data_IF_453337751498
#
_entry.id   IF_453337751498
#
_cell.length_a   1.000
_cell.length_b   1.000
_cell.length_c   1.000
_cell.angle_alpha   90.00
_cell.angle_beta   90.00
_cell.angle_gamma   90.00
#
_symmetry.space_group_name_H-M   'P 1'
#
loop_
_entity.id
_entity.type
_entity.pdbx_description
1 polymer ?
#
# COMPACT_ATOMS: atom_id res chain seq x y z
N UNK A 1 -16.14 -20.04 26.10
CA UNK A 1 -15.31 -19.74 25.31
C UNK A 1 -16.06 -19.19 24.15
N UNK A 2 -15.47 -17.68 23.14
CA UNK A 2 -16.39 -17.30 22.50
C UNK A 2 -15.47 -18.09 20.89
N UNK A 3 -16.24 -18.66 20.32
CA UNK A 3 -15.62 -19.06 18.54
C UNK A 3 -14.82 -17.99 18.43
N UNK A 4 -13.54 -18.29 18.39
CA UNK A 4 -12.95 -17.22 17.46
C UNK A 4 -13.25 -17.01 16.11
N UNK A 5 -14.28 -16.18 15.33
CA UNK A 5 -14.52 -16.43 14.04
C UNK A 5 -13.28 -16.38 13.01
N UNK A 6 -12.59 -17.30 12.40
CA UNK A 6 -11.46 -17.25 12.04
C UNK A 6 -11.97 -16.16 10.36
N UNK A 7 -11.06 -14.93 10.37
CA UNK A 7 -10.93 -13.95 9.38
C UNK A 7 -10.94 -14.80 7.80
N UNK A 8 -11.40 -14.28 6.55
CA UNK A 8 -10.75 -15.09 5.61
C UNK A 8 -9.53 -15.27 5.40
N UNK A 9 -9.37 -16.23 4.64
CA UNK A 9 -7.89 -16.75 4.67
C UNK A 9 -6.96 -15.52 3.76
N UNK A 10 -6.99 -14.73 3.75
CA UNK A 10 -5.93 -13.40 2.89
C UNK A 10 -4.39 -13.03 3.99
N UNK A 11 -4.14 -14.69 4.35
CA UNK A 11 -2.87 -14.16 5.19
C UNK A 11 -1.55 -13.97 4.17
N UNK A 12 -1.77 -14.47 3.29
CA UNK A 12 -0.22 -13.96 2.12
C UNK A 12 -0.79 -12.64 2.15
N UNK A 13 -1.41 -11.58 1.64
CA UNK A 13 -2.21 -10.39 1.27
C UNK A 13 -1.73 -9.88 2.92
N UNK A 14 -1.83 -10.21 3.84
CA UNK A 14 -1.13 -9.21 5.29
C UNK A 14 0.04 -9.35 5.30
N UNK A 15 0.48 -10.36 4.71
CA UNK A 15 2.42 -10.46 5.03
C UNK A 15 2.70 -9.35 3.83
N UNK A 16 2.23 -9.44 2.52
CA UNK A 16 2.64 -8.18 1.84
C UNK A 16 2.34 -6.86 2.34
N UNK A 17 1.35 -6.33 2.96
CA UNK A 17 0.92 -5.55 3.70
C UNK A 17 1.89 -5.04 5.07
N UNK A 18 2.34 -5.94 5.82
CA UNK A 18 3.34 -6.26 6.70
C UNK A 18 4.73 -5.45 6.43
N UNK A 19 4.72 -6.52 5.39
CA UNK A 19 6.44 -6.08 4.72
C UNK A 19 6.31 -4.66 4.31
N UNK A 20 5.38 -4.30 3.48
CA UNK A 20 5.44 -2.74 2.79
C UNK A 20 5.86 -1.72 3.95
N UNK A 21 4.48 -1.85 4.90
CA UNK A 21 4.78 -1.16 6.06
C UNK A 21 6.10 -0.83 6.74
N UNK A 22 6.68 -2.31 6.96
CA UNK A 22 8.22 -2.02 7.31
C UNK A 22 9.25 -1.38 6.54
N UNK A 23 9.06 -1.80 5.14
CA UNK A 23 9.68 -0.89 4.31
C UNK A 23 9.46 0.33 4.00
N UNK A 24 8.48 0.94 4.63
CA UNK A 24 8.34 2.33 4.93
C UNK A 24 9.80 3.12 5.58
N UNK A 25 9.54 2.80 7.00
CA UNK A 25 10.49 2.94 7.96
C UNK A 25 11.71 2.67 7.37
N UNK A 26 12.03 1.61 6.90
CA UNK A 26 13.14 0.86 6.30
C UNK A 26 13.85 2.08 5.04
N UNK A 27 12.49 2.57 4.69
CA UNK A 27 13.25 3.43 3.40
C UNK A 27 13.38 4.93 3.86
N UNK A 28 12.63 5.00 4.59
CA UNK A 28 12.68 6.72 5.41
C UNK A 28 14.37 6.88 6.49
N UNK A 29 14.76 5.92 6.67
CA UNK A 29 15.81 5.54 7.26
C UNK A 29 17.34 5.86 6.24
N UNK A 30 17.08 5.83 5.00
CA UNK A 30 17.90 6.12 3.97
C UNK A 30 17.90 7.57 3.99
N UNK A 31 16.61 7.80 3.93
CA UNK A 31 16.42 9.72 3.04
C UNK A 31 17.12 10.57 4.58
N UNK A 32 16.44 10.21 5.60
CA UNK A 32 16.89 11.13 6.69
C UNK A 32 18.75 10.63 7.40
N UNK A 33 19.05 9.61 7.29
CA UNK A 33 20.58 9.37 7.97
C UNK A 33 21.39 9.70 7.20
N UNK A 34 21.75 10.86 5.84
CA UNK A 34 22.16 11.56 5.07
C UNK A 34 22.97 10.31 3.91
N UNK A 35 22.53 9.43 4.17
CA UNK A 35 22.98 8.02 3.10
C UNK A 35 22.86 8.96 1.53
N UNK A 36 22.18 10.02 1.20
CA UNK A 36 22.46 10.41 -0.38
C UNK A 36 23.72 11.44 -0.34
N UNK A 37 23.88 11.83 1.07
CA UNK A 37 25.33 12.38 1.28
C UNK A 37 26.61 11.53 0.89
N UNK A 38 26.35 10.76 1.31
CA UNK A 38 28.05 9.68 1.26
C UNK A 38 27.81 9.61 0.27
N UNK A 39 29.67 10.14 -0.13
CA UNK A 39 30.41 9.27 -1.28
C UNK A 39 30.29 7.90 -1.17
N UNK A 40 29.67 7.09 -1.83
CA UNK A 40 29.45 5.75 -1.92
C UNK A 40 30.81 5.06 -2.79
N UNK A 41 31.38 3.76 -2.15
CA UNK A 41 32.49 3.50 -2.53
C UNK A 41 32.36 1.87 -2.54
N UNK A 42 32.53 0.88 -3.04
CA UNK A 42 32.86 -0.45 -2.91
C UNK A 42 31.53 -0.90 -2.77
N UNK A 43 31.91 -2.63 -1.92
CA UNK A 43 30.47 -3.37 -1.61
C UNK A 43 29.34 -3.08 -0.77
N UNK A 44 29.91 -2.27 0.13
CA UNK A 44 28.96 -1.59 1.10
C UNK A 44 28.19 -0.87 0.52
N UNK A 45 28.43 0.09 -0.54
CA UNK A 45 27.21 1.28 -1.33
C UNK A 45 26.84 0.06 -2.52
N UNK A 46 26.61 -0.93 -2.80
CA UNK A 46 26.03 -1.80 -3.48
C UNK A 46 24.95 -2.53 -3.12
N UNK A 47 25.21 -2.91 -1.40
CA UNK A 47 24.34 -3.81 -0.51
C UNK A 47 23.28 -2.56 0.14
N UNK A 48 24.11 -1.38 0.24
CA UNK A 48 23.05 -0.68 0.72
C UNK A 48 21.83 0.29 -0.59
N UNK A 49 22.31 0.14 -1.48
CA UNK A 49 21.38 0.45 -2.85
C UNK A 49 20.43 -0.68 -3.06
N UNK A 50 21.26 -1.92 -3.03
CA UNK A 50 20.17 -3.46 -2.87
C UNK A 50 18.93 -3.19 -1.84
N UNK A 51 19.49 -2.94 -0.76
CA UNK A 51 18.54 -2.82 0.02
C UNK A 51 17.19 -1.41 0.01
N UNK A 52 18.31 -0.58 -0.34
CA UNK A 52 17.08 0.82 -0.52
C UNK A 52 16.24 0.34 -1.39
N UNK A 53 16.08 -0.21 -2.54
CA UNK A 53 15.55 -0.58 -4.04
C UNK A 53 14.62 -1.46 -3.49
N UNK A 54 14.80 -2.72 -2.22
CA UNK A 54 13.81 -3.24 -1.67
C UNK A 54 12.80 -2.64 -1.26
N UNK A 55 13.64 -1.67 -0.24
CA UNK A 55 12.29 -1.16 0.19
C UNK A 55 11.29 0.07 -0.17
N UNK A 56 12.41 0.20 -1.08
CA UNK A 56 11.41 1.45 -1.73
C UNK A 56 10.29 1.18 -2.69
N UNK A 57 9.90 -0.19 -2.79
CA UNK A 57 8.84 -0.87 -3.19
C UNK A 57 7.51 -1.00 -1.97
N UNK A 58 7.54 0.08 -1.50
CA UNK A 58 6.29 0.00 -0.21
C UNK A 58 5.20 0.74 -0.86
N UNK A 59 5.54 1.85 -1.70
CA UNK A 59 4.35 2.15 -2.09
C UNK A 59 4.04 1.41 -3.29
N UNK A 60 4.51 1.19 -4.18
CA UNK A 60 3.79 0.11 -5.14
C UNK A 60 3.16 -1.14 -4.98
N UNK A 61 3.56 -1.78 -3.95
CA UNK A 61 2.61 -2.96 -3.05
C UNK A 61 1.51 -2.67 -1.99
N UNK A 62 1.52 -0.97 -1.77
CA UNK A 62 0.51 -0.67 -1.28
C UNK A 62 -0.73 -0.28 -2.65
N UNK A 63 -0.57 -0.23 -3.52
CA UNK A 63 -1.14 0.31 -4.66
C UNK A 63 -1.47 -1.16 -5.48
N UNK A 64 -0.37 -2.14 -5.49
CA UNK A 64 -1.01 -3.56 -6.02
C UNK A 64 -1.94 -3.92 -5.14
N UNK A 65 -1.80 -4.26 -4.01
CA UNK A 65 -2.52 -4.56 -2.45
C UNK A 65 -3.68 -3.97 -3.40
N UNK A 66 -4.22 -2.71 -3.09
CA UNK A 66 -5.30 -2.41 -3.05
C UNK A 66 -6.55 -2.85 -4.42
N UNK A 67 -5.64 -2.57 -5.86
CA UNK A 67 -5.78 -3.71 -7.27
C UNK A 67 -6.51 -4.84 -6.63
N UNK A 68 -5.56 -5.39 -5.90
CA UNK A 68 -6.00 -6.82 -5.93
C UNK A 68 -6.81 -6.98 -5.19
N UNK A 69 -7.42 -6.36 -3.65
CA UNK A 69 -8.72 -6.35 -3.06
C UNK A 69 -9.61 -5.79 -3.51
N UNK A 70 -9.34 -4.75 -4.38
CA UNK A 70 -10.73 -3.79 -4.85
C UNK A 70 -10.80 -3.87 -6.33
N UNK A 71 -10.83 -5.16 -6.97
CA UNK A 71 -11.29 -5.46 -8.23
C UNK A 71 -12.64 -5.54 -8.51
N UNK A 72 -13.80 -5.92 -7.71
CA UNK A 72 -14.88 -6.02 -7.46
C UNK A 72 -15.32 -4.85 -7.22
N UNK A 73 -14.67 -3.82 -6.99
CA UNK A 73 -15.47 -2.55 -6.45
C UNK A 73 -16.63 -1.96 -7.77
N UNK A 74 -17.69 -1.97 -7.59
CA UNK A 74 -18.34 -0.89 -8.15
C UNK A 74 -18.92 0.41 -7.85
N UNK A 75 -19.39 1.14 -9.09
CA UNK A 75 -19.97 2.71 -8.93
C UNK A 75 -20.89 3.03 -7.80
N UNK A 76 -21.24 2.67 -6.37
CA UNK A 76 -22.33 3.00 -5.68
C UNK A 76 -21.64 3.66 -4.21
N UNK A 77 -22.75 4.06 -4.20
CA UNK A 77 -22.02 5.09 -2.44
C UNK A 77 -21.73 3.93 -1.03
N UNK A 78 -21.90 2.47 -1.28
CA UNK A 78 -21.04 1.61 0.12
C UNK A 78 -19.74 2.22 -0.26
N UNK A 79 -19.30 1.69 -1.77
CA UNK A 79 -17.68 2.12 -2.28
C UNK A 79 -17.21 3.12 -1.16
N UNK A 80 -17.91 4.10 -1.55
CA UNK A 80 -17.11 5.32 -1.16
C UNK A 80 -17.19 5.72 0.60
N UNK A 81 -17.97 5.21 0.91
CA UNK A 81 -18.49 4.92 2.81
C UNK A 81 -17.00 4.67 3.19
N UNK A 82 -17.11 3.48 2.59
CA UNK A 82 -15.40 2.94 2.85
C UNK A 82 -14.04 3.77 2.62
N UNK A 83 -14.17 5.27 2.35
CA UNK A 83 -12.93 6.39 2.24
C UNK A 83 -12.71 6.78 3.97
N UNK A 84 -13.99 6.58 4.72
CA UNK A 84 -14.58 7.61 5.60
C UNK A 84 -13.46 7.52 6.88
N UNK A 85 -13.06 5.88 7.25
CA UNK A 85 -12.12 5.19 7.75
C UNK A 85 -10.80 6.00 7.71
N UNK A 86 -10.39 6.00 6.94
CA UNK A 86 -8.98 6.98 6.05
C UNK A 86 -9.08 8.29 6.05
N UNK A 87 -10.00 8.59 5.63
CA UNK A 87 -9.98 10.18 6.10
C UNK A 87 -10.28 10.43 8.00
N UNK A 88 -10.79 10.22 8.53
CA UNK A 88 -10.87 9.88 10.15
C UNK A 88 -9.64 9.41 10.64
N UNK A 89 -9.15 8.21 10.05
CA UNK A 89 -7.39 7.77 10.50
C UNK A 89 -6.63 9.05 10.36
N UNK A 90 -7.07 9.81 9.07
CA UNK A 90 -6.02 10.69 8.68
C UNK A 90 -5.95 12.05 9.45
N UNK A 91 -7.27 12.69 9.54
CA UNK A 91 -7.39 13.76 10.41
C UNK A 91 -7.11 13.33 12.31
N UNK A 92 -7.14 12.26 12.52
CA UNK A 92 -6.93 11.91 13.91
C UNK A 92 -4.98 12.13 13.98
N UNK A 93 -4.33 11.51 12.95
CA UNK A 93 -3.08 11.55 13.06
C UNK A 93 -2.36 12.65 13.05
N UNK A 94 -2.99 13.63 12.00
CA UNK A 94 -2.64 15.16 11.75
C UNK A 94 -2.67 16.29 13.24
N UNK A 95 -3.80 15.83 14.11
CA UNK A 95 -3.78 16.27 15.36
C UNK A 95 -3.13 15.80 16.16
N UNK A 96 -2.35 14.39 15.98
CA UNK A 96 -1.43 14.33 16.90
C UNK A 96 -0.11 15.20 16.74
N UNK A 97 -0.16 14.80 15.45
CA UNK A 97 1.25 15.56 15.05
C UNK A 97 1.24 16.84 15.26
N UNK A 98 -0.05 17.45 15.19
CA UNK A 98 -0.14 18.85 15.74
C UNK A 98 0.70 19.11 16.91
N UNK A 99 0.27 18.36 17.87
CA UNK A 99 0.13 18.59 18.74
C UNK A 99 1.68 18.37 19.42
N UNK A 100 2.36 17.03 18.94
CA UNK A 100 3.67 17.12 18.53
C UNK A 100 4.52 18.22 17.98
N UNK A 101 4.12 18.97 17.31
CA UNK A 101 4.74 19.96 16.29
C UNK A 101 5.08 20.69 17.98
N UNK A 102 4.23 21.26 18.43
CA UNK A 102 3.47 22.01 19.84
C UNK A 102 4.34 22.15 21.09
N UNK A 103 3.91 21.16 21.27
CA UNK A 103 4.70 20.87 22.58
C UNK A 103 6.27 19.87 22.72
N UNK A 104 6.41 19.74 21.59
CA UNK A 104 7.87 18.70 21.80
C UNK A 104 8.77 19.40 20.90
N UNK A 105 8.08 20.48 20.04
CA UNK A 105 8.99 21.12 19.08
C UNK A 105 9.20 22.46 19.04
N UNK A 106 7.93 22.79 20.01
CA UNK A 106 8.06 24.50 20.62
C UNK A 106 7.66 25.20 19.23
N UNK A 107 6.82 24.45 17.71
CA UNK A 107 6.48 25.37 16.94
C UNK A 107 5.22 25.96 17.26
N UNK A 108 4.92 27.36 16.53
CA UNK A 108 3.79 28.16 16.65
C UNK A 108 3.42 28.51 15.45
N UNK A 109 2.22 28.06 14.73
CA UNK A 109 1.97 28.38 13.55
C UNK A 109 0.40 29.01 13.67
N UNK A 110 -0.04 30.43 12.91
CA UNK A 110 -1.22 30.89 12.81
C UNK A 110 -2.46 29.55 13.31
N UNK A 111 -3.49 30.01 13.26
CA UNK A 111 -4.60 28.71 13.77
C UNK A 111 -4.95 28.36 12.49
N UNK A 112 -5.07 29.27 11.37
CA UNK A 112 -5.78 29.15 9.73
C UNK A 112 -4.51 27.82 9.15
N UNK A 113 -3.23 28.47 9.62
CA UNK A 113 -2.17 27.49 8.48
C UNK A 113 -2.20 25.92 9.20
N UNK A 114 -2.22 25.57 10.66
CA UNK A 114 -3.23 24.35 11.26
C UNK A 114 -3.86 23.98 10.49
N UNK A 115 -5.24 24.55 10.30
CA UNK A 115 -6.52 23.87 9.88
C UNK A 115 -6.15 23.86 8.04
N UNK A 116 -5.40 24.68 7.75
CA UNK A 116 -4.98 24.60 5.63
C UNK A 116 -4.80 22.93 5.97
N UNK A 117 -3.67 22.61 7.09
CA UNK A 117 -2.68 21.42 7.19
C UNK A 117 -3.06 20.58 7.35
N UNK A 118 -4.28 20.27 7.96
CA UNK A 118 -5.31 19.17 8.42
C UNK A 118 -6.25 18.60 7.03
N UNK A 119 -6.71 20.19 6.75
CA UNK A 119 -7.61 19.65 5.30
C UNK A 119 -6.81 19.20 4.37
N UNK A 120 -5.67 19.58 4.16
CA UNK A 120 -4.22 19.28 2.65
C UNK A 120 -3.80 17.69 3.28
N UNK A 121 -3.90 17.20 3.92
CA UNK A 121 -3.30 15.99 4.92
C UNK A 121 -1.75 16.20 5.25
N UNK A 122 -1.63 17.56 5.02
CA UNK A 122 0.22 17.98 5.15
C UNK A 122 0.86 17.95 6.38
N UNK A 123 -0.29 17.91 7.72
CA UNK A 123 0.52 17.70 8.89
C UNK A 123 1.52 16.41 8.98
N UNK A 124 1.45 15.37 8.85
CA UNK A 124 1.96 14.31 9.31
C UNK A 124 3.43 14.43 7.86
N UNK A 125 3.36 14.89 7.38
CA UNK A 125 4.62 15.29 6.28
C UNK A 125 5.00 13.97 5.06
N UNK A 126 4.00 13.13 5.62
CA UNK A 126 3.58 12.15 4.30
C UNK A 126 2.17 12.20 4.17
N UNK A 127 1.66 12.94 4.26
CA UNK A 127 0.10 13.39 3.33
C UNK A 127 -0.03 12.94 1.60
N UNK A 128 0.89 12.96 1.05
CA UNK A 128 1.16 12.80 -0.25
C UNK A 128 0.34 11.29 -0.81
N UNK A 129 0.85 10.38 0.16
CA UNK A 129 0.43 9.20 -0.41
C UNK A 129 -1.23 9.04 0.06
N UNK A 130 -1.53 9.80 1.15
CA UNK A 130 -3.04 9.73 1.55
C UNK A 130 -3.87 10.44 0.23
N UNK A 131 -3.32 11.57 -0.02
CA UNK A 131 -4.28 12.29 -1.61
C UNK A 131 -3.98 11.14 -2.58
N UNK A 132 -2.99 10.77 -3.08
CA UNK A 132 -2.68 9.42 -4.00
C UNK A 132 -3.85 8.44 -3.96
N UNK A 133 -3.71 8.68 -2.63
CA UNK A 133 -4.79 7.26 -2.55
C UNK A 133 -6.26 7.65 -2.34
N UNK A 134 -6.90 8.63 -2.01
CA UNK A 134 -8.08 9.26 -1.81
C UNK A 134 -8.06 9.55 -3.49
N UNK A 135 -7.55 10.21 -4.44
CA UNK A 135 -7.56 9.76 -5.77
C UNK A 135 -7.51 9.19 -6.55
N UNK A 136 -6.47 8.10 -6.33
CA UNK A 136 -7.17 6.70 -6.86
C UNK A 136 -8.32 5.85 -6.57
N UNK A 137 -8.91 5.61 -5.24
CA UNK A 137 -9.89 5.31 -4.57
C UNK A 137 -11.60 5.98 -5.11
N UNK A 138 -11.29 7.06 -5.60
CA UNK A 138 -12.30 7.73 -6.07
C UNK A 138 -12.42 7.41 -7.59
N UNK A 139 -11.36 6.66 -8.45
CA UNK A 139 -11.61 6.13 -9.62
C UNK A 139 -11.86 5.25 -9.90
N UNK A 140 -11.52 3.94 -9.15
CA UNK A 140 -11.32 2.77 -9.07
C UNK A 140 -13.10 2.19 -9.73
N UNK A 141 -14.19 2.27 -9.42
CA UNK A 141 -14.79 2.13 -10.15
C UNK A 141 -15.28 1.79 -11.51
N UNK A 142 -14.44 3.67 -12.26
CA UNK A 142 -14.32 3.46 -13.33
C UNK A 142 -13.29 2.11 -13.89
N UNK A 143 -12.03 2.33 -13.43
CA UNK A 143 -10.81 1.55 -14.07
C UNK A 143 -11.33 -0.27 -13.80
N UNK A 144 -12.05 -0.30 -12.82
CA UNK A 144 -12.88 -1.83 -12.88
C UNK A 144 -13.61 -2.59 -13.85
N UNK A 145 -14.69 -0.99 -14.32
CA UNK A 145 -15.46 -1.52 -15.42
C UNK A 145 -14.58 -1.35 -16.46
N UNK A 146 -13.96 -0.63 -16.99
CA UNK A 146 -12.86 -0.73 -18.36
C UNK A 146 -12.32 -2.32 -18.70
N UNK A 147 -11.41 -2.71 -17.64
CA UNK A 147 -10.45 -3.59 -16.76
C UNK A 147 -11.64 -4.73 -17.62
N UNK A 148 -12.68 -4.76 -16.69
CA UNK A 148 -13.56 -6.09 -16.86
C UNK A 148 -14.49 -5.82 -18.06
N UNK A 149 -14.13 -4.77 -19.07
CA UNK A 149 -14.65 -4.86 -20.34
C UNK A 149 -14.02 -5.78 -21.06
N UNK A 150 -12.85 -5.97 -20.45
CA UNK A 150 -11.83 -6.79 -21.86
C UNK A 150 -12.01 -8.17 -21.07
N UNK A 151 -12.31 -9.01 -22.30
CA UNK A 151 -13.06 -10.49 -22.14
C UNK A 151 -11.86 -11.83 -21.91
N UNK A 152 -10.52 -11.32 -22.59
CA UNK A 152 -9.43 -12.20 -22.70
C UNK A 152 -8.50 -12.31 -21.76
N UNK A 153 -7.56 -13.20 -21.83
CA UNK A 153 -6.44 -12.96 -21.06
C UNK A 153 -5.40 -12.03 -21.66
N UNK A 154 -5.67 -12.36 -23.16
CA UNK A 154 -4.59 -11.87 -23.44
C UNK A 154 -5.16 -10.50 -23.78
N UNK A 155 -5.85 -9.71 -24.21
CA UNK A 155 -6.58 -8.21 -23.99
C UNK A 155 -5.97 -8.00 -22.76
N UNK A 156 -6.47 -8.46 -21.56
CA UNK A 156 -5.98 -7.89 -20.01
C UNK A 156 -4.33 -8.18 -19.86
N UNK A 157 -3.34 -8.76 -20.55
CA UNK A 157 -1.96 -8.74 -20.61
C UNK A 157 -1.87 -7.85 -21.16
N UNK A 158 -2.61 -7.28 -22.55
CA UNK A 158 -1.84 -6.21 -23.56
C UNK A 158 -1.95 -5.11 -22.38
N UNK A 159 -3.33 -5.32 -22.12
CA UNK A 159 -3.69 -3.79 -21.09
C UNK A 159 -2.90 -3.22 -19.60
N UNK A 160 -2.11 -4.40 -19.48
CA UNK A 160 -1.06 -4.39 -18.28
C UNK A 160 -0.01 -4.19 -18.84
N UNK A 161 0.39 -4.43 -20.25
CA UNK A 161 1.77 -4.10 -20.98
C UNK A 161 1.77 -2.48 -21.31
N UNK A 162 0.67 -1.91 -21.97
CA UNK A 162 0.60 -0.95 -22.65
C UNK A 162 0.08 0.48 -21.36
N UNK A 163 -0.33 0.14 -20.24
CA UNK A 163 -0.63 0.85 -19.28
C UNK A 163 1.09 1.66 -18.86
N UNK A 164 1.85 0.33 -18.50
CA UNK A 164 3.46 0.09 -18.08
C UNK A 164 4.00 0.45 -18.93
N UNK A 165 4.03 0.28 -20.56
CA UNK A 165 4.69 1.45 -20.93
C UNK A 165 4.08 2.88 -21.35
N UNK A 166 3.06 3.54 -21.11
CA UNK A 166 2.89 4.75 -21.42
C UNK A 166 3.16 5.25 -20.31
N UNK A 167 3.01 4.94 -18.99
CA UNK A 167 3.25 5.79 -17.65
C UNK A 167 4.05 5.67 -16.97
N UNK A 168 5.16 4.67 -17.55
CA UNK A 168 6.72 4.50 -16.67
C UNK A 168 7.79 4.18 -17.89
N UNK A 169 7.37 3.53 -18.87
CA UNK A 169 8.75 3.09 -19.91
C UNK A 169 9.45 4.50 -20.23
N UNK A 170 8.41 4.92 -20.65
CA UNK A 170 9.01 6.07 -21.60
C UNK A 170 10.08 7.37 -20.45
N UNK A 171 9.37 7.15 -19.66
CA UNK A 171 9.95 8.21 -18.09
C UNK A 171 11.53 7.46 -17.81
N UNK A 172 11.33 6.33 -17.77
CA UNK A 172 12.51 5.70 -17.32
C UNK A 172 13.97 5.61 -18.65
N UNK A 173 13.36 5.47 -19.66
CA UNK A 173 14.82 5.78 -20.88
C UNK A 173 15.05 6.66 -20.92
N UNK A 174 14.00 7.98 -21.00
CA UNK A 174 14.44 9.43 -20.87
C UNK A 174 15.66 10.20 -19.51
N UNK A 175 15.29 8.88 -18.74
CA UNK A 175 16.40 9.49 -17.52
C UNK A 175 17.94 8.44 -17.86
N UNK A 176 18.26 8.09 -18.54
CA UNK A 176 19.37 7.17 -19.32
C UNK A 176 20.02 8.61 -19.56
N UNK A 177 21.64 8.54 -18.85
CA UNK A 177 22.45 9.20 -19.63
C UNK A 177 23.46 9.10 -20.49
N UNK A 178 23.19 9.04 -21.24
CA UNK A 178 23.94 9.10 -22.90
C UNK A 178 24.85 9.91 -23.21
N UNK A 179 26.20 9.74 -22.98
CA UNK A 179 26.96 10.89 -23.47
C UNK A 179 27.22 12.00 -22.52
N UNK A 180 26.49 12.26 -21.27
CA UNK A 180 26.63 12.99 -20.21
C UNK A 180 25.47 13.80 -20.64
N UNK A 181 24.32 13.82 -22.03
CA UNK A 181 23.20 14.19 -21.99
C UNK A 181 21.97 13.64 -21.68
N UNK A 182 21.06 13.74 -20.75
CA UNK A 182 19.75 12.81 -21.00
C UNK A 182 18.92 12.91 -22.22
N UNK A 183 18.69 12.03 -22.53
CA UNK A 183 17.98 11.57 -23.93
C UNK A 183 17.06 11.72 -23.90
N UNK A 184 16.04 12.68 -24.64
CA UNK A 184 14.57 12.85 -24.56
C UNK A 184 14.50 11.92 -25.66
N UNK A 185 14.54 10.67 -25.87
CA UNK A 185 14.41 9.50 -26.61
C UNK A 185 12.91 8.84 -27.50
N UNK A 186 11.59 9.19 -26.42
CA UNK A 186 10.38 9.04 -26.27
C UNK A 186 9.71 10.45 -26.43
N UNK A 187 9.58 10.99 -27.12
CA UNK A 187 8.86 12.18 -28.12
C UNK A 187 7.43 12.18 -28.26
N UNK A 188 6.82 11.13 -28.59
CA UNK A 188 5.90 10.71 -29.09
C UNK A 188 4.78 9.84 -27.51
N UNK A 189 5.10 9.91 -26.77
CA UNK A 189 4.42 9.94 -25.03
C UNK A 189 5.12 11.39 -24.59
N UNK A 190 3.91 11.56 -24.22
CA UNK A 190 3.90 13.01 -23.41
C UNK A 190 4.41 12.94 -21.88
N UNK A 191 4.95 13.52 -21.29
CA UNK A 191 5.53 13.47 -19.87
C UNK A 191 4.45 13.16 -18.79
N UNK A 192 3.49 13.99 -19.21
CA UNK A 192 2.43 14.08 -18.25
C UNK A 192 1.57 13.02 -17.80
N UNK A 193 1.72 12.10 -19.05
CA UNK A 193 1.12 10.57 -18.74
C UNK A 193 2.00 9.53 -17.97
N UNK A 194 3.13 10.03 -17.21
CA UNK A 194 4.09 9.53 -16.11
C UNK A 194 2.99 9.38 -14.37
N UNK A 195 2.17 10.60 -14.69
CA UNK A 195 0.89 10.68 -13.35
C UNK A 195 0.67 9.73 -13.52
N UNK A 196 0.13 8.82 -14.58
CA UNK A 196 -0.81 7.37 -14.52
C UNK A 196 0.00 6.68 -13.99
N UNK A 197 1.19 6.46 -13.39
CA UNK A 197 1.83 5.12 -13.08
C UNK A 197 1.11 4.21 -12.29
N UNK A 198 0.37 5.39 -11.14
CA UNK A 198 -0.11 4.52 -9.81
C UNK A 198 -1.14 3.46 -10.53
N UNK A 199 -1.82 3.71 -11.74
CA UNK A 199 -2.70 2.92 -12.50
C UNK A 199 -2.14 1.98 -13.10
N UNK A 200 -0.94 1.44 -13.16
CA UNK A 200 -0.38 0.51 -13.44
C UNK A 200 0.09 -0.55 -12.45
N UNK A 201 0.74 -0.26 -11.15
CA UNK A 201 0.44 -1.16 -10.50
C UNK A 201 -0.82 -1.97 -9.88
N UNK A 202 -1.85 -0.66 -9.54
CA UNK A 202 -3.15 -1.28 -9.67
C UNK A 202 -3.62 -2.35 -10.64
N UNK A 203 -3.38 -2.01 -11.75
CA UNK A 203 -4.11 -2.91 -12.59
C UNK A 203 -3.00 -4.20 -12.66
N UNK A 204 -1.51 -4.07 -12.63
CA UNK A 204 -0.87 -5.24 -12.17
C UNK A 204 -1.40 -6.20 -10.24
N UNK A 205 -1.94 -5.36 -10.02
CA UNK A 205 -2.71 -6.36 -8.57
C UNK A 205 -3.95 -6.33 -8.96
N UNK A 206 -5.06 -6.10 -9.92
CA UNK A 206 -6.02 -6.85 -10.41
C UNK A 206 -5.97 -8.13 -11.23
N UNK A 207 -5.13 -7.93 -12.01
CA UNK A 207 -4.05 -9.35 -12.53
C UNK A 207 -3.80 -10.06 -11.75
N UNK A 208 -3.16 -10.27 -10.88
CA UNK A 208 -2.81 -10.97 -9.73
C UNK A 208 -3.78 -11.48 -9.30
N UNK A 209 -4.89 -11.27 -9.06
CA UNK A 209 -6.20 -11.63 -8.45
C UNK A 209 -7.07 -12.31 -9.02
N UNK A 210 -6.88 -11.92 -10.43
CA UNK A 210 -8.06 -12.76 -11.65
C UNK A 210 -6.94 -14.27 -11.45
N UNK A 211 -5.84 -13.89 -11.91
CA UNK A 211 -5.57 -15.02 -13.01
C UNK A 211 -4.49 -15.96 -11.63
N UNK A 212 -4.23 -15.46 -10.35
CA UNK A 212 -3.64 -16.24 -9.82
C UNK A 212 -2.56 -17.11 -10.31
N UNK A 213 -0.85 -16.31 -10.60
CA UNK A 213 -0.08 -17.51 -11.01
C UNK A 213 0.80 -17.53 -10.07
N UNK A 214 0.93 -18.53 -10.47
CA UNK A 214 2.01 -19.48 -9.31
C UNK A 214 3.48 -19.55 -9.92
N UNK A 215 4.31 -18.94 -8.98
CA UNK A 215 5.81 -19.32 -9.60
C UNK A 215 6.28 -19.68 -8.16
N UNK A 216 7.41 -20.24 -8.34
CA UNK A 216 7.92 -21.14 -7.20
C UNK A 216 8.77 -19.78 -6.25
N UNK A 217 8.66 -20.10 -5.18
CA UNK A 217 8.80 -18.31 -4.06
C UNK A 217 10.41 -18.65 -4.38
N UNK A 218 11.39 -19.95 -4.61
CA UNK A 218 12.64 -19.64 -4.50
C UNK A 218 13.51 -19.16 -5.78
N UNK A 219 12.52 -19.00 -6.97
CA UNK A 219 12.63 -18.45 -8.35
C UNK A 219 12.29 -16.92 -8.34
N UNK A 220 11.24 -16.61 -7.36
CA UNK A 220 10.76 -14.77 -6.83
C UNK A 220 11.93 -14.80 -6.29
N UNK A 221 12.46 -15.22 -5.11
CA UNK A 221 13.80 -14.75 -4.39
C UNK A 221 15.03 -14.76 -5.22
N UNK A 222 15.35 -15.63 -6.32
CA UNK A 222 16.59 -15.69 -6.89
C UNK A 222 16.17 -14.06 -7.98
N UNK A 223 15.51 -14.19 -8.64
CA UNK A 223 14.99 -13.15 -9.88
C UNK A 223 15.25 -11.62 -8.93
N UNK A 224 14.75 -11.61 -7.59
CA UNK A 224 14.59 -10.47 -6.93
C UNK A 224 16.14 -10.37 -6.56
N UNK A 225 17.00 -10.75 -6.10
CA UNK A 225 18.52 -10.84 -5.77
C UNK A 225 18.50 -10.17 -6.96
N UNK A 226 18.76 -11.13 -8.14
CA UNK A 226 19.66 -10.30 -9.80
C UNK A 226 18.77 -9.46 -10.23
N UNK A 227 17.89 -8.58 -9.86
CA UNK A 227 17.01 -7.60 -10.21
C UNK A 227 17.64 -6.44 -9.42
N UNK A 228 17.76 -6.48 -8.14
CA UNK A 228 18.21 -5.41 -6.88
C UNK A 228 19.53 -5.56 -7.54
N UNK A 229 20.05 -6.82 -7.44
CA UNK A 229 21.99 -6.15 -7.85
C UNK A 229 22.16 -5.62 -8.93
N UNK A 230 21.30 -5.42 -9.95
CA UNK A 230 21.46 -5.11 -11.05
C UNK A 230 21.37 -3.52 -11.23
N UNK A 231 20.29 -3.22 -10.70
CA UNK A 231 19.60 -1.80 -10.51
C UNK A 231 20.83 -1.40 -9.11
N UNK A 232 21.57 -2.09 -8.54
CA UNK A 232 22.11 -1.22 -7.34
C UNK A 232 23.36 -1.20 -7.81
N UNK A 233 23.71 -1.80 -8.90
CA UNK A 233 25.03 -1.57 -9.65
C UNK A 233 25.05 -0.48 -10.82
N UNK A 234 23.84 -0.54 -11.72
CA UNK A 234 23.67 0.37 -12.43
C UNK A 234 23.73 1.47 -11.91
N UNK A 235 22.78 1.85 -10.90
CA UNK A 235 22.63 3.01 -9.97
C UNK A 235 24.32 3.39 -9.91
N UNK A 236 25.41 2.36 -9.01
CA UNK A 236 26.75 2.96 -8.74
C UNK A 236 27.38 2.98 -9.74
N UNK A 237 27.11 2.51 -11.06
CA UNK A 237 28.41 3.41 -12.12
C UNK A 237 27.62 4.75 -13.04
N UNK A 238 26.42 4.41 -13.12
CA UNK A 238 25.57 5.69 -13.54
C UNK A 238 25.92 7.00 -12.83
N UNK A 239 26.03 6.59 -11.86
CA UNK A 239 25.66 7.78 -10.80
C UNK A 239 27.38 8.21 -10.14
N UNK A 240 27.98 7.32 -10.49
CA UNK A 240 29.96 7.50 -10.15
C UNK A 240 29.52 7.48 -8.26
N UNK A 241 28.93 6.82 -7.94
CA UNK A 241 28.64 6.43 -6.64
C UNK A 241 27.61 7.03 -5.65
N UNK A 242 27.14 8.44 -6.02
CA UNK A 242 26.20 8.67 -5.96
C UNK A 242 25.07 8.43 -6.19
N UNK A 243 23.84 7.91 -5.20
CA UNK A 243 22.72 7.43 -5.37
C UNK A 243 21.36 8.55 -5.30
N UNK A 244 21.29 9.96 -5.45
CA UNK A 244 20.67 11.07 -5.90
C UNK A 244 20.73 11.34 -7.34
N UNK A 245 19.15 10.65 -7.86
CA UNK A 245 19.37 11.37 -8.84
C UNK A 245 19.37 9.62 -10.04
N UNK A 246 19.67 8.40 -9.64
CA UNK A 246 19.89 7.86 -10.27
C UNK A 246 18.76 7.00 -11.24
N UNK A 247 19.10 6.27 -12.23
CA UNK A 247 17.95 5.78 -12.82
C UNK A 247 16.79 5.19 -12.33
N UNK A 248 16.77 5.05 -11.27
CA UNK A 248 15.61 3.96 -10.71
C UNK A 248 15.19 5.13 -9.46
N UNK A 249 15.28 6.19 -9.55
CA UNK A 249 15.08 6.93 -8.41
C UNK A 249 13.48 7.18 -7.40
N UNK A 250 12.54 7.27 -9.03
CA UNK A 250 10.99 7.56 -8.81
C UNK A 250 10.22 6.19 -8.69
N UNK A 251 8.90 6.63 -8.42
CA UNK A 251 8.42 5.40 -8.00
C UNK A 251 7.42 4.98 -9.36
N UNK A 252 7.37 6.05 -11.04
CA UNK A 252 7.41 5.83 -12.24
C UNK A 252 8.32 4.78 -12.88
N UNK A 253 9.38 4.74 -12.34
CA UNK A 253 10.12 4.05 -13.07
C UNK A 253 10.10 2.61 -13.08
N UNK A 254 9.93 1.69 -14.92
CA UNK A 254 9.54 0.91 -15.13
C UNK A 254 10.08 -0.50 -14.32
N UNK A 255 11.25 -0.66 -14.10
CA UNK A 255 12.31 -1.26 -13.36
C UNK A 255 11.84 -1.63 -11.96
N UNK A 256 10.97 -1.06 -11.66
CA UNK A 256 10.29 -1.33 -10.33
C UNK A 256 9.33 -2.19 -9.63
N UNK A 257 8.53 -2.45 -11.03
CA UNK A 257 7.32 -2.83 -12.02
C UNK A 257 7.69 -4.58 -11.18
N UNK A 258 8.90 -4.95 -12.22
CA UNK A 258 9.30 -6.72 -11.95
C UNK A 258 9.47 -6.74 -10.51
N UNK A 259 10.05 -5.64 -9.54
CA UNK A 259 10.88 -6.03 -8.35
C UNK A 259 8.95 -6.12 -7.46
N UNK A 260 8.62 -5.24 -7.15
CA UNK A 260 7.33 -4.92 -6.65
C UNK A 260 6.74 -6.29 -6.97
N UNK A 261 6.43 -6.91 -8.30
CA UNK A 261 5.61 -7.96 -8.68
C UNK A 261 5.89 -9.26 -8.23
N UNK A 262 7.64 -9.27 -8.15
CA UNK A 262 8.39 -10.28 -7.37
C UNK A 262 7.99 -10.34 -6.10
N UNK A 263 7.99 -9.70 -5.31
CA UNK A 263 7.84 -9.15 -4.09
C UNK A 263 6.45 -10.11 -3.37
N UNK A 264 5.38 -9.41 -4.59
CA UNK A 264 3.70 -9.68 -4.28
C UNK A 264 3.83 -11.06 -4.35
N UNK A 265 4.56 -11.62 -5.37
CA UNK A 265 4.76 -12.98 -5.97
C UNK A 265 4.84 -14.13 -4.61
N UNK A 266 5.82 -13.58 -3.94
CA UNK A 266 6.68 -14.43 -2.76
C UNK A 266 6.03 -14.81 -1.84
N UNK A 267 4.53 -13.44 -1.59
CA UNK A 267 3.80 -13.49 -0.53
C UNK A 267 2.71 -13.76 -0.86
N UNK A 268 1.43 -13.54 -1.46
CA UNK A 268 0.51 -13.04 -1.80
C UNK A 268 -0.73 -14.51 -1.79
N UNK A 269 0.09 -15.95 -2.08
CA UNK A 269 -0.77 -17.05 -1.91
C UNK A 269 -0.17 -17.38 -0.62
N UNK A 270 0.59 -17.30 0.60
CA UNK A 270 0.83 -18.06 1.71
C UNK A 270 -0.44 -17.79 2.64
N UNK A 271 -0.21 -19.67 2.67
CA UNK A 271 -1.24 -20.03 3.33
C UNK A 271 -1.15 -20.29 4.93
N UNK A 272 -1.62 -20.50 6.04
CA UNK A 272 -1.08 -20.85 7.26
C UNK A 272 -3.21 -21.09 7.78
N UNK A 273 -2.26 -22.53 8.46
CA UNK A 273 -3.35 -23.48 9.37
C UNK A 273 -3.31 -22.62 10.81
N UNK A 274 -2.89 -21.76 11.45
CA UNK A 274 -2.68 -21.47 12.73
C UNK A 274 -3.57 -20.42 12.54
N UNK A 275 -4.09 -20.22 13.30
CA UNK A 275 -5.64 -19.17 13.77
C UNK A 275 -5.18 -18.12 14.64
N UNK A 276 -4.74 -18.31 15.90
CA UNK A 276 -3.74 -17.22 16.48
C UNK A 276 -2.54 -16.14 15.32
N UNK A 277 -2.10 -16.71 14.59
CA UNK A 277 -0.72 -16.30 13.66
C UNK A 277 -1.41 -15.33 12.77
N UNK A 278 -2.97 -16.05 12.17
CA UNK A 278 -3.56 -15.15 11.41
C UNK A 278 -4.34 -13.66 11.96
N UNK A 279 -4.72 -13.87 13.02
CA UNK A 279 -5.42 -12.99 13.70
C UNK A 279 -4.41 -11.77 13.99
N UNK A 280 -3.02 -12.61 13.99
CA UNK A 280 -2.02 -11.17 14.42
C UNK A 280 -1.69 -10.61 13.27
N UNK A 281 -1.59 -11.16 12.30
CA UNK A 281 -1.30 -10.80 10.83
C UNK A 281 -2.08 -10.08 10.54
N UNK A 282 -3.40 -10.35 10.64
CA UNK A 282 -4.89 -9.39 9.82
C UNK A 282 -4.96 -8.00 10.91
N UNK A 283 -4.35 -8.30 12.12
CA UNK A 283 -4.54 -7.09 13.23
C UNK A 283 -3.16 -5.89 13.02
N UNK A 284 -2.16 -6.19 12.56
CA UNK A 284 -1.23 -5.83 12.18
C UNK A 284 -1.57 -4.96 10.77
N UNK A 285 -1.62 -5.60 9.54
CA UNK A 285 -2.35 -5.08 8.41
C UNK A 285 -3.29 -4.27 8.28
N UNK A 286 -4.81 -4.07 9.53
CA UNK A 286 -5.25 -3.26 9.59
C UNK A 286 -4.81 -1.97 10.03
N UNK A 287 -4.21 -1.80 10.81
CA UNK A 287 -3.68 -0.29 10.91
C UNK A 287 -2.69 0.45 10.18
N UNK A 288 -2.39 -0.39 9.04
CA UNK A 288 -1.59 0.16 8.14
C UNK A 288 -1.22 1.81 7.54
N UNK A 289 -2.66 2.45 7.51
CA UNK A 289 -2.37 3.97 7.42
C UNK A 289 -2.25 4.78 8.64
N UNK A 290 -2.70 4.41 9.58
CA UNK A 290 -2.33 4.60 10.89
C UNK A 290 -0.67 4.56 11.40
N UNK A 291 -0.03 3.88 11.01
CA UNK A 291 1.12 3.05 11.39
C UNK A 291 1.85 4.32 10.08
N UNK A 292 1.90 4.51 8.69
CA UNK A 292 2.10 5.22 7.94
C UNK A 292 2.26 6.74 8.11
N UNK A 293 1.30 7.05 8.55
CA UNK A 293 1.24 8.58 9.01
C UNK A 293 1.68 8.55 10.34
N UNK A 294 1.98 7.77 11.37
CA UNK A 294 2.68 8.24 12.66
C UNK A 294 3.82 7.66 12.49
N UNK A 295 4.58 7.41 11.46
CA UNK A 295 5.95 6.94 11.47
C UNK A 295 6.65 8.21 11.01
N UNK A 296 6.12 9.33 10.36
CA UNK A 296 7.10 10.66 10.89
C UNK A 296 7.00 11.24 12.02
N UNK A 297 7.15 10.48 12.84
CA UNK A 297 7.04 11.49 14.47
C UNK A 297 8.30 10.50 15.02
N UNK A 298 8.18 9.21 14.81
CA UNK A 298 9.13 8.04 14.86
C UNK A 298 10.60 8.75 13.94
N UNK A 299 10.25 9.25 12.67
CA UNK A 299 11.70 9.45 11.82
C UNK A 299 12.10 11.22 12.10
N UNK A 300 11.37 11.97 12.62
CA UNK A 300 11.59 13.09 13.06
C UNK A 300 12.42 12.79 14.84
N UNK A 301 11.57 12.06 14.98
CA UNK A 301 12.58 11.82 16.85
C UNK A 301 13.83 11.06 16.95
N UNK A 302 13.98 10.06 15.83
CA UNK A 302 14.99 8.84 15.90
C UNK A 302 16.38 10.26 14.69
N UNK A 303 16.00 10.63 14.27
CA UNK A 303 16.91 10.94 12.62
C UNK A 303 17.70 12.45 13.49
N UNK A 304 16.51 13.07 13.99
CA UNK A 304 16.87 14.48 14.91
C UNK A 304 18.12 14.14 15.78
N UNK A 305 17.60 13.01 16.90
CA UNK A 305 18.67 12.80 18.29
C UNK A 305 19.62 12.06 17.50
N UNK A 306 19.91 11.37 16.13
CA UNK A 306 20.99 10.38 16.16
C UNK A 306 21.66 11.06 15.11
N UNK A 307 21.00 12.02 14.32
CA UNK A 307 22.29 12.97 12.98
C UNK A 307 23.87 12.92 12.89
N UNK A 308 24.36 13.03 14.86
CA UNK A 308 25.54 13.18 14.66
C UNK A 308 26.14 11.75 14.59
N UNK A 309 25.89 10.53 14.70
CA UNK A 309 25.94 9.49 15.04
C UNK A 309 26.08 8.70 13.55
N UNK A 310 25.17 9.20 12.27
CA UNK A 310 25.35 8.70 11.14
C UNK A 310 26.39 9.23 10.29
N UNK A 311 27.74 8.63 10.32
CA UNK A 311 29.23 8.95 9.67
C UNK A 311 29.68 7.40 8.95
N UNK A 312 29.27 7.13 7.78
CA UNK A 312 29.96 6.41 7.15
C UNK A 312 29.22 5.18 6.63
N UNK A 313 29.17 4.07 5.90
CA UNK A 313 28.57 3.20 5.27
C UNK A 313 29.02 2.14 6.51
N UNK A 314 30.40 1.86 7.01
CA UNK A 314 29.95 0.84 8.18
C UNK A 314 29.18 1.04 9.57
N UNK A 315 29.15 2.53 10.03
CA UNK A 315 28.15 2.90 10.88
C UNK A 315 26.34 2.62 10.58
N UNK A 316 26.47 3.50 8.99
CA UNK A 316 25.12 3.49 8.75
C UNK A 316 24.23 1.87 8.92
N UNK A 317 24.82 0.44 8.42
CA UNK A 317 24.56 -0.79 8.57
C UNK A 317 24.09 -1.00 9.94
N UNK A 318 25.06 -0.66 10.99
CA UNK A 318 24.83 -0.63 12.74
C UNK A 318 23.60 -0.11 12.78
N UNK A 319 23.70 1.18 13.40
CA UNK A 319 22.76 2.03 13.13
C UNK A 319 21.03 1.31 12.91
N UNK A 320 21.37 1.16 11.25
CA UNK A 320 20.08 0.59 10.79
C UNK A 320 19.31 0.15 11.90
N UNK A 321 19.93 -1.87 12.12
CA UNK A 321 19.71 -2.65 12.79
C UNK A 321 19.13 -2.27 14.52
N UNK A 322 19.70 -1.15 14.61
CA UNK A 322 20.03 -0.19 16.15
C UNK A 322 18.35 0.51 16.32
N UNK A 323 18.05 0.82 14.83
CA UNK A 323 17.24 2.30 15.23
C UNK A 323 15.66 1.41 14.69
N UNK A 324 16.18 1.19 13.81
CA UNK A 324 14.80 0.49 12.56
C UNK A 324 13.86 -0.68 13.80
N UNK A 325 14.66 -1.72 14.19
CA UNK A 325 13.68 -2.56 14.90
C UNK A 325 12.82 -1.75 16.33
N UNK A 326 13.44 -1.10 16.86
CA UNK A 326 12.81 -0.03 17.97
C UNK A 326 11.62 0.76 17.10
N UNK A 327 11.66 1.54 16.57
CA UNK A 327 11.02 2.35 15.50
C UNK A 327 9.97 1.81 15.21
N UNK A 328 9.94 0.43 14.28
CA UNK A 328 8.68 -0.41 14.06
C UNK A 328 8.05 -0.53 15.18
N UNK A 329 8.36 -0.92 16.47
CA UNK A 329 7.46 -1.27 17.85
C UNK A 329 6.91 -0.01 18.53
N UNK A 330 7.59 0.47 18.47
CA UNK A 330 7.02 2.41 18.98
C UNK A 330 5.85 2.28 18.29
N UNK A 331 6.22 2.79 16.82
CA UNK A 331 5.10 3.03 15.61
C UNK A 331 4.13 1.98 15.83
N UNK A 332 4.63 0.75 15.81
CA UNK A 332 3.35 -0.67 15.45
C UNK A 332 2.74 -0.02 16.83
N UNK A 333 2.62 0.14 17.84
CA UNK A 333 2.14 -0.19 19.81
C UNK A 333 1.23 1.29 19.36
N UNK A 334 1.96 1.98 18.86
CA UNK A 334 1.19 3.89 18.54
C UNK A 334 -0.49 3.25 17.81
N UNK A 335 0.14 2.85 17.04
CA UNK A 335 -0.66 2.84 15.43
C UNK A 335 -2.08 1.73 16.23
N UNK A 336 -1.47 0.59 16.65
CA UNK A 336 -2.84 -0.15 17.46
C UNK A 336 -3.56 0.27 18.27
N UNK A 337 -2.90 1.40 19.34
CA UNK A 337 -3.29 2.11 20.21
C UNK A 337 -4.76 3.38 19.82
N UNK A 338 -4.52 3.96 19.07
CA UNK A 338 -4.96 4.86 17.97
C UNK A 338 -5.71 4.60 17.22
N UNK A 339 -5.85 3.00 16.38
CA UNK A 339 -6.58 2.33 15.70
C UNK A 339 -7.80 2.06 16.72
N UNK A 340 -7.61 1.65 17.62
CA UNK A 340 -8.57 0.76 18.65
C UNK A 340 -9.51 2.28 18.80
N UNK A 341 -8.76 3.19 19.45
CA UNK A 341 -9.47 4.35 20.15
C UNK A 341 -10.17 5.36 18.75
N UNK A 342 -9.82 5.00 17.74
CA UNK A 342 -10.88 4.79 16.82
C UNK A 342 -11.42 4.21 16.17
N UNK A 343 -11.60 3.45 16.66
CA UNK A 343 -12.97 2.29 15.87
C UNK A 343 -14.35 2.54 16.20
N UNK A 344 -14.18 2.83 17.50
CA UNK A 344 -16.17 3.37 17.72
C UNK A 344 -16.41 4.36 17.05
N UNK A 345 -15.51 5.45 16.57
CA UNK A 345 -15.86 6.83 15.79
C UNK A 345 -16.52 6.48 14.89
N UNK A 346 -15.34 5.17 13.88
CA UNK A 346 -15.47 5.18 12.66
C UNK A 346 -16.59 3.79 12.58
N UNK A 347 -17.09 3.40 13.73
CA UNK A 347 -18.36 2.26 13.74
C UNK A 347 -19.73 3.37 13.39
N UNK A 348 -19.54 4.13 14.56
CA UNK A 348 -20.74 5.65 14.65
C UNK A 348 -20.87 6.12 13.42
N UNK A 349 -19.69 6.79 12.42
CA UNK A 349 -20.12 7.30 11.55
C UNK A 349 -20.36 6.38 10.11
N UNK A 350 -20.21 5.48 9.92
CA UNK A 350 -20.25 4.77 8.65
C UNK A 350 -21.46 3.76 8.69
N UNK A 351 -21.70 2.94 10.20
CA UNK A 351 -22.79 2.21 10.37
C UNK A 351 -24.14 2.55 9.73
N UNK A 352 -24.37 4.26 10.24
CA UNK A 352 -25.71 4.68 9.57
C UNK A 352 -25.30 4.72 8.31
N UNK A 353 -24.41 5.03 7.52
CA UNK A 353 -24.07 5.31 6.22
C UNK A 353 -24.82 4.40 5.28
N UNK A 354 -23.97 3.62 6.11
CA UNK A 354 -24.50 1.73 5.31
C UNK A 354 -25.48 1.41 5.41
N UNK A 355 -26.60 1.81 6.47
CA UNK A 355 -27.75 1.28 6.65
C UNK A 355 -28.67 2.47 5.61
N UNK A 356 -27.96 3.32 5.69
CA UNK A 356 -29.25 4.11 4.39
C UNK A 356 -28.74 3.72 3.25
N UNK A 357 -27.63 4.01 2.41
CA UNK A 357 -27.72 3.16 1.29
C UNK A 357 -28.06 1.74 1.09
N UNK A 358 -28.64 0.69 2.12
CA UNK A 358 -29.29 -0.30 1.53
C UNK A 358 -30.86 -0.68 1.64
N UNK A 359 -31.04 0.62 2.28
CA UNK A 359 -32.43 1.12 2.19
C UNK A 359 -33.05 1.93 1.11
N UNK A 360 -31.69 2.29 0.75
CA UNK A 360 -31.95 3.07 -0.78
C UNK A 360 -32.04 2.30 -1.97
N UNK A 361 -31.28 1.11 -2.02
CA UNK A 361 -31.09 -0.51 -2.63
C UNK A 361 -32.30 -0.64 -3.26
N UNK A 362 -32.69 -1.14 -1.93
CA UNK A 362 -33.96 -2.01 -1.81
C UNK A 362 -34.88 -1.11 -1.82
N UNK A 363 -35.32 0.19 -2.18
CA UNK A 363 -36.29 1.08 -2.81
C UNK A 363 -36.26 1.21 -4.28
N UNK A 364 -35.09 0.83 -4.91
CA UNK A 364 -34.83 1.38 -6.33
C UNK A 364 -35.13 -0.15 -6.76
N UNK A 365 -34.89 -0.79 -6.27
CA UNK A 365 -35.62 -2.70 -6.69
C UNK A 365 -36.47 -2.98 -5.64
N UNK A 366 -37.82 -2.83 -5.95
CA UNK A 366 -38.77 -3.81 -4.93
C UNK A 366 -38.59 -5.48 -5.52
N UNK A 367 -38.87 -6.18 -4.75
CA UNK A 367 -38.86 -7.68 -4.98
C UNK A 367 -40.50 -7.80 -5.75
N UNK A 368 -39.97 -8.24 -6.46
CA UNK A 368 -41.19 -8.69 -7.69
C UNK A 368 -41.91 -9.35 -6.68
N UNK A 369 -43.71 -9.39 -7.24
CA UNK A 369 -44.73 -9.65 -6.51
C UNK A 369 -45.10 -11.40 -6.75
N UNK A 370 -44.40 -11.72 -7.46
CA UNK A 370 -44.24 -13.17 -7.61
C UNK A 370 -43.29 -13.52 -7.87
N UNK A 371 -42.72 -15.07 -7.66
CA UNK A 371 -41.43 -15.97 -8.10
C UNK A 371 -41.66 -16.65 -9.42
N UNK A 372 -41.63 -15.82 -10.14
CA UNK A 372 -40.82 -16.71 -11.27
C UNK A 372 -39.57 -16.68 -11.39
N UNK A 373 -38.83 -17.96 -11.43
CA UNK A 373 -37.58 -18.39 -11.44
C UNK A 373 -36.91 -17.76 -12.47
N UNK A 374 -35.85 -16.43 -12.34
CA UNK A 374 -34.74 -15.66 -13.57
C UNK A 374 -33.63 -15.17 -12.53
N UNK A 375 -33.12 -15.84 -13.34
CA UNK A 375 -31.46 -14.85 -12.95
C UNK A 375 -30.56 -14.44 -12.08
N UNK A 376 -30.19 -14.73 -11.06
CA UNK A 376 -29.39 -13.82 -10.38
C UNK A 376 -29.37 -12.30 -10.99
N UNK A 377 -29.95 -11.64 -9.53
CA UNK A 377 -29.57 -9.76 -10.25
C UNK A 377 -28.71 -9.74 -8.81
N UNK A 378 -27.14 -9.42 -9.21
CA UNK A 378 -25.96 -9.53 -8.62
C UNK A 378 -26.18 -8.22 -7.37
N UNK A 379 -26.50 -8.41 -6.60
CA UNK A 379 -26.48 -7.29 -5.56
C UNK A 379 -25.03 -6.80 -4.81
N UNK A 380 -24.89 -5.62 -4.47
CA UNK A 380 -23.66 -5.00 -4.07
C UNK A 380 -23.48 -5.29 -2.63
N UNK A 381 -23.18 -6.80 -2.72
CA UNK A 381 -23.17 -7.59 -1.68
C UNK A 381 -21.68 -7.66 -0.75
N UNK A 382 -20.66 -7.17 -1.61
CA UNK A 382 -19.02 -6.94 -1.03
C UNK A 382 -18.54 -5.89 0.05
N UNK A 383 -19.75 -6.32 0.85
CA UNK A 383 -19.70 -5.56 2.34
C UNK A 383 -18.44 -6.33 3.51
N UNK A 384 -17.83 -7.61 3.05
CA UNK A 384 -17.07 -8.42 4.10
C UNK A 384 -15.84 -7.53 4.14
N UNK A 385 -15.17 -6.42 3.39
CA UNK A 385 -14.09 -6.43 3.53
C UNK A 385 -13.26 -5.52 4.71
N UNK A 386 -14.28 -4.73 5.60
CA UNK A 386 -13.92 -4.07 6.87
C UNK A 386 -13.88 -5.00 7.81
N UNK A 387 -13.14 -5.85 8.49
CA UNK A 387 -13.70 -6.93 9.83
C UNK A 387 -13.96 -5.84 10.87
N UNK A 388 -15.16 -5.81 10.62
CA UNK A 388 -16.30 -5.00 11.88
C UNK A 388 -16.82 -6.54 11.84
N UNK A 389 -17.08 -7.10 13.02
CA UNK A 389 -17.48 -8.14 13.47
C UNK A 389 -19.23 -7.74 13.95
N UNK A 390 -20.04 -8.12 13.28
CA UNK A 390 -21.44 -7.97 13.08
C UNK A 390 -21.64 -9.21 14.26
N UNK A 391 -22.06 -9.06 15.28
CA UNK A 391 -22.74 -9.93 16.04
C UNK A 391 -24.39 -9.86 15.64
N UNK A 392 -24.24 -11.21 14.86
CA UNK A 392 -25.75 -11.66 14.77
C UNK A 392 -25.96 -12.76 15.51
N UNK A 393 -27.13 -13.02 16.47
CA UNK A 393 -27.71 -13.66 17.15
C UNK A 393 -28.86 -14.75 16.25
N UNK A 394 -28.71 -15.81 16.00
CA UNK A 394 -30.18 -16.42 15.65
C UNK A 394 -29.94 -18.18 16.10
N UNK A 395 -29.94 -18.40 16.77
CA UNK A 395 -31.09 -20.16 16.47
C UNK A 395 -30.79 -20.93 15.94
N UNK A 396 -30.63 -22.29 16.40
CA UNK A 396 -31.21 -23.74 15.81
C UNK A 396 -32.16 -23.88 15.19
N UNK A 397 -31.56 -24.58 14.36
CA UNK A 397 -32.09 -26.36 15.00
C UNK A 397 -31.65 -27.28 13.87
N UNK A 398 -31.42 -28.49 13.98
CA UNK A 398 -31.13 -29.96 13.69
C UNK A 398 -31.74 -30.12 12.35
N UNK A 399 -30.52 -31.10 11.81
CA UNK A 399 -30.83 -32.49 11.73
C UNK A 399 -29.80 -33.19 10.59
N UNK A 400 -29.50 -34.23 10.98
CA UNK A 400 -29.04 -35.74 11.11
C UNK A 400 -29.17 -35.84 9.20
N UNK A 401 -28.47 -36.48 8.46
CA UNK A 401 -28.16 -37.42 8.54
C UNK A 401 -27.03 -37.88 6.95
N UNK A 402 -26.56 -39.09 7.29
CA UNK A 402 -26.17 -40.71 6.98
C UNK A 402 -25.49 -40.60 5.28
N UNK A 403 -24.30 -40.50 5.20
CA UNK A 403 -23.62 -41.95 4.80
C UNK A 403 -23.23 -42.52 3.47
N UNK A 404 -22.04 -42.78 3.06
CA UNK A 404 -21.67 -43.42 2.12
C UNK A 404 -21.40 -43.21 0.51
N UNK A 405 -20.21 -42.45 0.08
CA UNK A 405 -19.54 -44.05 -0.22
C UNK A 405 -18.19 -43.25 -0.58
#
# INVERSE_FOLDING_TARGET
MKKLIAPKNEFGIDLVKIFAMFSVLSLHFFLYSGFYELESHGLQAIIHGMMRMLFYQCVPLFIMITGYLKRNAKFCAAHYIKLIPVLISSLAVGLVTICYKIFCLNQSFAPIVWLQSLWTFNQPGYGWYINLYISLFMIIPFINGAYNSLKTKKQKTAAVIIFIFVSMFAVSINRIPLHGEYIQSIGFIPNYLSGLWPLGYYIVGMYIAEFRPKISKWRCALLLFIMLLFEAVANYVTTSGNFYGGITFNNEDCVNVPIALLIFLMFYDIQIKNIPIRIAAAKISAVSVVFYLLSWIGDDYFYTKHRAEFKGFSNLTAMFFKIIPIHIILCLTASLILFALLKPLNKAITAPLFKLCSRSAAAENPAPVNPTPVSETESCSDASDVGYDAESKTDSDTQKDTVEV
#
